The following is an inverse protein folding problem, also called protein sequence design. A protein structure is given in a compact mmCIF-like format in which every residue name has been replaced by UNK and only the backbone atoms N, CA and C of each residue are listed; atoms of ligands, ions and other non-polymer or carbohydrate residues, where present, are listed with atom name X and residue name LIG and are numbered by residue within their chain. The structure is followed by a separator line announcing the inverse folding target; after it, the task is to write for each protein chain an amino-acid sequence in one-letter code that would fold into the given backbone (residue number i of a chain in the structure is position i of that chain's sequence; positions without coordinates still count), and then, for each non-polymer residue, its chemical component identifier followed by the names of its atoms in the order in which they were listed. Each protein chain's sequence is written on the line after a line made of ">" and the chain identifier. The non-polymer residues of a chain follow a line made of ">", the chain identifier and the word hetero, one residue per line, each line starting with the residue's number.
data_IF_032574802969
#
_entry.id   IF_032574802969
#
_cell.length_a   1.000
_cell.length_b   1.000
_cell.length_c   1.000
_cell.angle_alpha   90.00
_cell.angle_beta   90.00
_cell.angle_gamma   90.00
#
_symmetry.space_group_name_H-M   'P 1'
#
loop_
_entity.id
_entity.type
_entity.pdbx_description
1 polymer ?
#
# COMPACT_ATOMS: atom_id res chain seq x y z
N UNK A 1 4.17 6.58 0.76
CA UNK A 1 3.33 7.43 1.80
C UNK A 1 4.09 6.90 2.97
N UNK A 2 4.11 7.96 4.10
CA UNK A 2 5.00 7.40 5.77
C UNK A 2 4.56 7.67 6.92
N UNK A 3 3.30 7.19 7.21
CA UNK A 3 2.52 8.14 8.31
C UNK A 3 3.26 7.65 10.23
N UNK A 4 4.89 7.23 9.32
CA UNK A 4 5.42 7.46 11.01
C UNK A 4 6.06 5.83 11.13
N UNK A 5 5.24 5.09 10.99
CA UNK A 5 5.64 3.51 11.21
C UNK A 5 4.66 2.61 10.01
N UNK A 6 4.20 2.94 8.99
CA UNK A 6 3.77 2.26 8.19
C UNK A 6 3.71 3.67 6.82
N UNK A 7 3.92 2.49 5.83
CA UNK A 7 4.07 2.52 4.22
C UNK A 7 2.65 2.00 3.05
N UNK A 8 2.51 2.65 2.16
CA UNK A 8 1.80 2.35 1.17
C UNK A 8 1.71 2.84 -0.26
N UNK A 9 1.49 2.75 -1.38
CA UNK A 9 1.33 3.42 -2.40
C UNK A 9 0.05 3.93 -2.99
N UNK A 10 -0.09 4.64 -3.70
CA UNK A 10 -1.00 5.18 -3.93
C UNK A 10 -0.71 5.45 -5.52
N UNK A 11 -2.06 5.29 -5.99
CA UNK A 11 -2.25 5.16 -7.06
C UNK A 11 -3.26 5.55 -8.46
N UNK A 12 -3.85 6.42 -9.03
CA UNK A 12 -4.79 7.10 -9.37
C UNK A 12 -5.99 5.85 -9.82
N UNK A 13 -7.03 6.40 -9.69
CA UNK A 13 -7.83 5.03 -9.92
C UNK A 13 -8.20 5.39 -11.63
N UNK A 14 -8.22 6.15 -12.50
CA UNK A 14 -7.89 6.13 -13.85
C UNK A 14 -7.01 4.93 -14.39
N UNK A 15 -6.06 5.50 -13.51
CA UNK A 15 -4.68 4.21 -14.47
C UNK A 15 -4.85 2.41 -13.24
N UNK A 16 -5.67 2.23 -13.00
CA UNK A 16 -5.96 0.69 -12.47
C UNK A 16 -7.24 0.52 -13.17
N UNK A 17 -6.78 -0.59 -14.51
CA UNK A 17 -7.56 -1.35 -15.18
C UNK A 17 -8.60 -2.27 -13.74
N UNK A 18 -10.08 -2.18 -14.43
CA UNK A 18 -10.57 -2.68 -13.13
C UNK A 18 -10.51 -4.33 -13.98
N UNK A 19 -10.39 -4.85 -15.20
CA UNK A 19 -9.95 -6.34 -14.98
C UNK A 19 -9.09 -6.68 -14.34
N UNK A 20 -7.87 -5.75 -13.93
CA UNK A 20 -6.75 -6.48 -13.46
C UNK A 20 -7.21 -6.01 -11.89
N UNK A 21 -7.23 -4.75 -11.43
CA UNK A 21 -7.78 -5.14 -9.90
C UNK A 21 -9.21 -4.83 -9.90
N UNK A 22 -10.06 -5.76 -10.20
CA UNK A 22 -11.52 -5.54 -9.60
C UNK A 22 -12.12 -4.95 -8.55
N UNK A 23 -10.99 -4.96 -7.32
CA UNK A 23 -11.55 -4.50 -5.75
C UNK A 23 -11.37 -2.60 -6.24
N UNK A 24 -10.97 -2.61 -6.98
CA UNK A 24 -10.77 -0.83 -7.56
C UNK A 24 -12.75 -0.53 -7.60
N UNK A 25 -13.50 -1.06 -8.36
CA UNK A 25 -14.67 -1.21 -8.22
C UNK A 25 -15.55 -0.38 -7.23
N UNK A 26 -14.56 -0.84 -5.88
CA UNK A 26 -15.39 -0.54 -3.97
C UNK A 26 -15.39 0.43 -4.03
N UNK A 27 -14.42 1.45 -4.99
CA UNK A 27 -14.66 3.15 -4.74
C UNK A 27 -14.78 4.04 -6.08
N UNK A 28 -16.10 3.85 -5.68
CA UNK A 28 -16.40 4.43 -7.35
C UNK A 28 -16.01 5.85 -7.63
N UNK A 29 -16.23 6.70 -6.32
CA UNK A 29 -15.91 8.27 -6.46
C UNK A 29 -14.44 8.26 -5.99
N UNK A 30 -13.56 7.72 -5.87
CA UNK A 30 -12.32 7.58 -5.52
C UNK A 30 -11.03 8.26 -6.49
N UNK A 31 -10.41 9.26 -6.69
CA UNK A 31 -10.01 9.60 -7.53
C UNK A 31 -7.89 9.09 -7.57
N UNK A 32 -8.30 8.34 -5.96
CA UNK A 32 -6.95 7.68 -5.74
C UNK A 32 -7.17 6.43 -5.19
N UNK A 33 -6.40 4.96 -5.19
CA UNK A 33 -6.25 4.04 -4.15
C UNK A 33 -5.15 4.36 -3.66
N UNK A 34 -5.59 4.39 -2.35
CA UNK A 34 -3.96 4.16 -1.52
C UNK A 34 -4.07 2.45 -1.22
N UNK A 35 -2.98 1.74 -1.88
CA UNK A 35 -3.12 0.38 -0.97
C UNK A 35 -1.55 0.32 -0.02
N UNK A 36 -1.80 -0.73 1.40
CA UNK A 36 -0.93 -0.75 2.16
C UNK A 36 -0.92 -2.19 1.93
N UNK A 37 0.12 -3.07 2.62
CA UNK A 37 -0.15 -4.10 3.17
C UNK A 37 0.85 -4.54 4.48
N UNK A 38 -0.04 -5.76 5.57
CA UNK A 38 0.30 -6.11 6.47
C UNK A 38 -0.63 -6.85 6.96
N UNK A 39 -0.21 -7.27 8.58
CA UNK A 39 -0.52 -8.31 9.39
C UNK A 39 -2.08 -7.99 9.66
N UNK A 40 -3.00 -9.10 8.92
CA UNK A 40 -4.29 -9.19 9.28
C UNK A 40 -5.17 -9.11 10.62
N UNK A 41 -4.26 -9.40 11.87
CA UNK A 41 -5.09 -9.40 12.80
C UNK A 41 -4.99 -8.14 13.33
N UNK A 42 -3.66 -7.49 13.64
CA UNK A 42 -3.47 -6.37 13.66
C UNK A 42 -4.13 -4.98 13.31
N UNK A 43 -4.30 -5.12 12.00
CA UNK A 43 -4.53 -4.24 11.36
C UNK A 43 -6.30 -3.91 11.16
N UNK A 44 -6.84 -5.13 11.67
CA UNK A 44 -8.52 -5.26 12.44
C UNK A 44 -8.52 -4.85 13.67
N UNK A 45 -7.49 -4.84 14.51
CA UNK A 45 -7.68 -4.04 15.98
C UNK A 45 -7.95 -2.71 16.30
N UNK A 46 -9.19 -2.95 17.25
CA UNK A 46 -9.39 -1.19 17.36
C UNK A 46 -9.15 -0.18 18.28
N UNK A 47 -7.89 -0.43 18.61
CA UNK A 47 -6.66 -0.07 19.18
C UNK A 47 -5.30 -0.47 19.44
N UNK A 48 -4.72 -0.66 18.73
CA UNK A 48 -3.17 -0.82 18.67
C UNK A 48 -2.52 -0.13 19.39
N UNK A 49 -2.28 0.36 20.49
CA UNK A 49 -1.60 1.41 21.09
C UNK A 49 -0.09 1.57 20.39
N UNK A 50 1.02 2.77 19.92
CA UNK A 50 1.77 3.01 19.14
C UNK A 50 3.12 2.55 19.34
N UNK A 51 3.31 1.68 20.82
CA UNK A 51 4.51 0.99 21.35
C UNK A 51 3.96 -0.72 21.24
N UNK A 52 2.55 -0.84 20.58
CA UNK A 52 2.72 -2.45 20.83
C UNK A 52 3.03 -2.87 19.11
N UNK A 53 3.00 -1.94 18.02
CA UNK A 53 3.14 -2.05 16.59
C UNK A 53 4.13 -2.95 16.11
N UNK A 54 5.27 -2.89 16.80
CA UNK A 54 6.49 -3.58 17.19
C UNK A 54 6.84 -4.91 17.20
N UNK A 55 5.82 -5.28 18.15
CA UNK A 55 5.84 -6.42 18.90
C UNK A 55 5.14 -7.30 18.66
N UNK A 56 3.59 -6.92 17.74
CA UNK A 56 2.77 -8.03 17.75
C UNK A 56 3.06 -8.86 16.65
N UNK A 57 3.99 -8.34 15.69
CA UNK A 57 5.00 -8.69 14.03
C UNK A 57 5.27 -9.83 14.02
N UNK A 58 5.11 -10.91 15.23
CA UNK A 58 5.45 -12.12 15.13
C UNK A 58 4.73 -13.86 15.21
N UNK A 59 3.79 -13.48 15.15
CA UNK A 59 2.80 -14.64 15.10
C UNK A 59 1.34 -14.81 13.88
N UNK A 60 0.64 -13.88 13.26
CA UNK A 60 -0.44 -14.25 12.42
C UNK A 60 0.43 -14.52 11.21
N UNK A 61 -0.36 -15.99 10.67
CA UNK A 61 0.16 -16.63 9.42
C UNK A 61 -0.74 -15.49 8.28
N UNK A 62 -1.72 -14.58 8.72
CA UNK A 62 -2.34 -14.19 7.43
C UNK A 62 -1.89 -12.51 7.51
N UNK A 63 -1.96 -12.04 6.16
CA UNK A 63 -2.06 -11.04 5.55
C UNK A 63 -2.61 -10.51 5.17
N UNK A 64 -3.19 -8.94 5.24
CA UNK A 64 -4.50 -8.05 4.58
C UNK A 64 -3.59 -6.97 3.75
N UNK A 65 -4.05 -7.02 2.84
CA UNK A 65 -4.56 -5.25 2.21
C UNK A 65 -5.37 -4.38 2.81
N UNK A 66 -4.77 -3.32 3.36
CA UNK A 66 -5.56 -2.14 3.86
C UNK A 66 -5.66 -1.06 2.25
N UNK A 67 -7.13 -1.25 1.80
CA UNK A 67 -7.33 -0.36 0.28
C UNK A 67 -8.05 0.91 0.98
N UNK A 68 -7.80 2.07 0.56
CA UNK A 68 -8.17 3.46 0.97
C UNK A 68 -8.56 4.10 -0.01
N UNK A 69 -10.01 4.32 -0.49
CA UNK A 69 -10.24 5.63 -1.85
C UNK A 69 -10.50 6.78 -1.25
N UNK A 70 -9.52 7.74 -2.06
CA UNK A 70 -10.04 9.21 -1.52
C UNK A 70 -10.02 10.08 -2.64
N UNK A 71 -10.71 11.17 -2.50
CA UNK A 71 -10.59 12.52 -3.22
C UNK A 71 -9.62 13.34 -3.13
N UNK A 72 -9.17 13.86 -4.21
CA UNK A 72 -8.43 15.49 -4.54
C UNK A 72 -6.87 14.78 -4.17
N UNK A 73 -5.98 15.95 -3.71
CA UNK A 73 -4.47 15.40 -3.64
C UNK A 73 -4.11 14.53 -2.45
N UNK A 74 -3.43 13.41 -2.69
CA UNK A 74 -2.61 13.16 -1.72
C UNK A 74 -2.15 13.75 -0.65
N UNK A 75 -1.45 14.65 -1.21
CA UNK A 75 -1.05 15.67 0.07
C UNK A 75 -2.35 16.15 1.38
N UNK A 76 -3.37 16.79 0.49
CA UNK A 76 -4.74 16.60 1.23
C UNK A 76 -4.79 15.77 2.37
N UNK A 77 -5.65 14.78 1.52
CA UNK A 77 -5.75 13.54 2.21
C UNK A 77 -4.66 12.91 3.37
N UNK A 78 -3.94 12.89 3.01
CA UNK A 78 -2.42 12.77 4.15
C UNK A 78 -1.57 13.68 4.98
N UNK A 79 -2.18 14.63 4.72
CA UNK A 79 -1.47 15.88 5.95
C UNK A 79 -1.31 14.70 7.31
N UNK A 80 0.16 16.02 7.19
CA UNK A 80 1.31 15.27 8.52
C UNK A 80 1.85 14.32 7.96
N UNK A 81 2.30 13.47 6.69
CA UNK A 81 2.65 12.16 6.39
C UNK A 81 3.42 12.81 5.02
N UNK A 82 4.36 12.09 4.90
CA UNK A 82 5.04 11.81 4.33
C UNK A 82 4.90 11.47 2.56
N UNK A 83 5.01 12.08 1.33
CA UNK A 83 4.59 11.78 0.43
C UNK A 83 5.27 12.27 -0.86
N UNK A 84 6.05 10.88 -1.79
CA UNK A 84 6.61 11.41 -2.58
C UNK A 84 6.20 11.21 -3.97
N UNK A 85 5.74 11.88 -4.64
CA UNK A 85 4.94 11.72 -6.28
C UNK A 85 6.22 11.42 -7.36
N UNK A 86 6.00 10.08 -7.62
CA UNK A 86 6.80 9.26 -8.29
C UNK A 86 5.97 9.41 -10.04
N UNK A 87 6.87 10.00 -10.46
CA UNK A 87 6.66 9.74 -12.03
C UNK A 87 6.91 8.36 -12.87
N UNK A 88 6.21 7.56 -13.55
CA UNK A 88 6.87 6.29 -13.86
C UNK A 88 6.54 6.11 -15.06
N UNK A 89 7.45 5.12 -16.02
CA UNK A 89 6.40 4.64 -17.82
C UNK A 89 5.58 4.08 -17.48
N UNK A 90 4.56 3.61 -18.62
CA UNK A 90 3.47 2.90 -18.61
C UNK A 90 4.01 1.60 -18.26
N UNK A 91 5.31 1.01 -18.83
CA UNK A 91 5.43 0.27 -18.06
C UNK A 91 5.59 -0.67 -17.08
N UNK A 92 6.33 0.70 -16.63
CA UNK A 92 6.36 0.51 -14.50
C UNK A 92 4.61 0.73 -14.06
N UNK A 93 4.27 1.66 -14.79
CA UNK A 93 2.67 1.19 -14.05
C UNK A 93 1.99 -0.03 -14.09
N UNK A 94 2.32 -0.44 -15.15
CA UNK A 94 1.35 -1.79 -15.55
C UNK A 94 2.31 -3.09 -14.61
N UNK A 95 3.86 -2.74 -14.65
CA UNK A 95 4.27 -3.72 -13.67
C UNK A 95 4.08 -3.40 -12.08
N UNK A 96 3.83 -1.91 -11.66
CA UNK A 96 3.04 -2.03 -10.16
C UNK A 96 1.67 -2.46 -9.74
N UNK A 97 0.78 -2.39 -10.84
CA UNK A 97 -0.36 -2.65 -10.82
C UNK A 97 -0.81 -4.28 -11.06
N UNK A 98 -0.04 -4.71 -11.58
CA UNK A 98 -0.04 -6.25 -11.68
C UNK A 98 0.63 -7.10 -10.38
N UNK A 99 1.69 -6.43 -9.88
CA UNK A 99 2.65 -6.79 -8.32
C UNK A 99 1.21 -6.60 -7.38
N UNK A 100 0.04 -5.28 -7.24
CA UNK A 100 -0.81 -5.10 -6.40
C UNK A 100 -1.76 -6.35 -6.82
N UNK A 101 -2.04 -6.36 -8.00
CA UNK A 101 -3.29 -7.22 -8.56
C UNK A 101 -2.71 -8.68 -8.00
N UNK A 102 -1.55 -9.01 -7.80
CA UNK A 102 -0.76 -10.25 -7.24
C UNK A 102 -0.94 -10.68 -6.00
N UNK A 103 -0.88 -9.45 -5.36
CA UNK A 103 -1.13 -9.48 -4.11
C UNK A 103 -2.64 -9.51 -3.18
N UNK A 104 -3.23 -9.55 -4.13
CA UNK A 104 -4.73 -10.03 -3.51
C UNK A 104 -5.13 -11.71 -3.41
N UNK A 105 -5.54 -12.22 -2.28
CA UNK A 105 -5.85 -13.23 -2.10
C UNK A 105 -7.20 -13.21 -2.94
N UNK A 106 -7.78 -13.96 -4.25
CA UNK A 106 -8.68 -14.27 -5.06
C UNK A 106 -8.58 -15.71 -4.69
N UNK A 107 -9.97 -16.20 -4.65
CA UNK A 107 -11.10 -17.58 -4.97
C UNK A 107 -10.73 -17.91 -6.44
N UNK A 108 -10.84 -16.94 -7.57
CA UNK A 108 -10.83 -17.08 -8.65
C UNK A 108 -10.56 -15.65 -9.47
N UNK A 109 -8.95 -16.44 -10.55
CA UNK A 109 -8.52 -15.07 -11.51
C UNK A 109 -9.59 -14.07 -12.45
N UNK A 110 -9.65 -12.93 -11.94
CA UNK A 110 -10.19 -11.77 -12.35
C UNK A 110 -12.08 -11.35 -11.60
N UNK A 111 -11.95 -12.55 -10.22
CA UNK A 111 -12.89 -12.38 -9.46
C UNK A 111 -12.66 -11.26 -8.43
N UNK A 112 -13.08 -10.36 -7.60
CA UNK A 112 -12.44 -9.10 -7.05
C UNK A 112 -12.84 -10.43 -5.53
N UNK A 113 -11.35 -10.40 -4.68
CA UNK A 113 -11.37 -10.74 -3.31
C UNK A 113 -12.45 -10.31 -2.34
N UNK A 114 -13.06 -11.26 -2.20
CA UNK A 114 -13.84 -11.03 -0.54
C UNK A 114 -13.59 -9.68 0.69
N UNK A 115 -13.42 -8.81 0.36
CA UNK A 115 -13.35 -7.75 1.10
C UNK A 115 -14.13 -7.61 2.58
N UNK A 116 -13.69 -6.76 3.68
CA UNK A 116 -14.26 -6.46 4.67
C UNK A 116 -13.94 -5.24 4.90
N UNK A 117 -15.17 -4.50 5.66
CA UNK A 117 -14.64 -2.64 6.43
C UNK A 117 -13.42 -2.58 6.99
N UNK A 118 -12.72 -1.50 5.98
CA UNK A 118 -11.41 -1.32 6.92
C UNK A 118 -11.57 -0.35 7.79
N UNK A 119 -10.60 0.37 8.09
CA UNK A 119 -11.02 1.53 9.30
C UNK A 119 -11.56 2.74 9.11
N UNK A 120 -11.88 3.27 8.09
CA UNK A 120 -12.10 4.39 7.41
C UNK A 120 -13.31 4.04 6.42
N UNK A 121 -14.28 4.99 6.61
CA UNK A 121 -15.56 4.62 6.05
C UNK A 121 -15.45 3.96 4.43
N UNK A 122 -14.24 4.91 3.60
CA UNK A 122 -14.32 4.92 2.60
C UNK A 122 -12.88 3.55 2.34
N UNK A 123 -12.83 2.92 2.72
CA UNK A 123 -11.73 1.61 3.17
C UNK A 123 -12.08 0.30 3.10
N UNK A 124 -11.64 -0.73 3.11
CA UNK A 124 -11.90 -1.71 3.20
C UNK A 124 -10.65 -2.71 3.54
N UNK A 125 -11.01 -3.91 3.87
CA UNK A 125 -10.02 -4.70 3.95
C UNK A 125 -9.51 -5.98 2.97
N UNK A 126 -8.68 -6.48 2.39
CA UNK A 126 -9.05 -7.79 1.16
C UNK A 126 -7.66 -8.51 1.62
N UNK A 127 -7.56 -10.30 1.76
CA UNK A 127 -6.93 -11.40 2.32
C UNK A 127 -5.80 -10.98 1.42
N UNK A 128 -4.95 -10.70 1.52
CA UNK A 128 -3.81 -10.92 0.76
C UNK A 128 -2.72 -12.18 1.15
N UNK A 129 -1.71 -11.97 -0.45
CA UNK A 129 -0.81 -13.39 -0.43
C UNK A 129 0.62 -12.80 0.44
N UNK A 130 1.24 -13.84 0.90
CA UNK A 130 2.61 -13.54 1.42
C UNK A 130 2.34 -13.72 2.85
N UNK A 131 3.62 -14.21 3.23
CA UNK A 131 3.48 -14.29 5.53
C UNK A 131 4.18 -13.04 5.73
N UNK A 132 3.38 -12.52 6.58
CA UNK A 132 3.85 -11.41 7.18
C UNK A 132 5.39 -12.28 8.27
N UNK A 133 6.30 -11.57 7.98
CA UNK A 133 7.12 -11.89 9.05
C UNK A 133 8.33 -10.65 9.34
N UNK A 134 9.50 -10.44 10.49
CA UNK A 134 10.35 -8.96 10.52
C UNK A 134 10.97 -8.71 9.46
N UNK A 135 11.32 -9.61 8.85
CA UNK A 135 12.09 -9.45 7.01
C UNK A 135 11.24 -8.87 6.12
N UNK A 136 9.46 -9.28 5.75
CA UNK A 136 8.70 -8.79 5.41
C UNK A 136 7.44 -8.61 6.00
N UNK A 137 7.41 -6.79 5.94
CA UNK A 137 6.83 -6.05 6.06
C UNK A 137 6.06 -4.70 5.48
N UNK A 138 5.55 -4.08 5.71
CA UNK A 138 4.79 -3.21 4.55
C UNK A 138 5.77 -2.26 3.84
N UNK A 139 7.21 -2.08 4.65
CA UNK A 139 8.28 -1.25 4.19
C UNK A 139 9.01 -2.14 2.70
N UNK A 140 9.11 -3.35 3.19
CA UNK A 140 9.40 -4.34 2.32
C UNK A 140 8.57 -4.25 0.94
N UNK A 141 7.60 -4.55 1.55
CA UNK A 141 6.05 -4.52 0.35
C UNK A 141 6.35 -3.31 -0.37
N UNK A 142 6.04 -2.43 0.41
CA UNK A 142 6.55 -0.96 -0.85
C UNK A 142 7.59 -0.75 -2.01
N UNK A 143 8.67 -1.63 -1.12
CA UNK A 143 10.26 -1.48 -1.95
C UNK A 143 10.00 -2.83 -2.95
N UNK A 144 9.12 -3.87 -3.18
CA UNK A 144 8.86 -4.64 -4.38
C UNK A 144 8.13 -4.14 -4.83
N UNK A 145 6.86 -3.23 -5.11
CA UNK A 145 5.70 -2.29 -5.23
C UNK A 145 6.51 -1.52 -6.31
N UNK A 146 7.95 -0.65 -5.54
CA UNK A 146 8.55 0.19 -6.66
C UNK A 146 9.62 -0.23 -7.15
N UNK A 147 10.25 -1.33 -6.82
CA UNK A 147 11.06 -2.24 -8.14
C UNK A 147 10.22 -3.07 -8.98
N UNK A 148 8.93 -3.45 -8.97
CA UNK A 148 8.02 -3.42 -10.11
C UNK A 148 7.69 -2.50 -10.49
N UNK A 149 7.97 -1.38 -10.15
CA UNK A 149 7.94 -0.28 -11.22
C UNK A 149 8.91 0.18 -12.11
N UNK A 150 10.10 -0.69 -12.13
CA UNK A 150 11.17 -0.20 -12.38
C UNK A 150 11.97 0.43 -11.71
N UNK A 151 11.79 0.91 -10.76
CA UNK A 151 12.60 2.29 -10.19
C UNK A 151 13.95 1.48 -9.32
N UNK A 152 14.86 1.71 -9.25
CA UNK A 152 16.32 1.29 -8.74
C UNK A 152 16.02 1.37 -6.98
N UNK A 153 15.29 0.57 -6.39
CA UNK A 153 15.01 0.14 -5.39
C UNK A 153 15.62 -1.21 -4.82
N UNK A 154 16.73 -0.98 -3.47
CA UNK A 154 16.83 -2.40 -3.10
C UNK A 154 16.03 -2.78 -1.80
N UNK A 155 15.41 -4.17 -1.96
CA UNK A 155 14.27 -4.48 -1.24
C UNK A 155 15.06 -4.90 0.38
N UNK A 156 16.20 -5.46 -0.37
CA UNK A 156 17.08 -5.38 1.41
C UNK A 156 17.48 -4.64 1.88
N UNK A 157 17.28 -3.24 1.67
CA UNK A 157 17.60 -1.68 2.44
C UNK A 157 15.99 -1.07 3.14
N UNK A 158 15.32 -2.35 2.55
CA UNK A 158 13.87 -1.61 2.74
C UNK A 158 13.26 -2.26 4.71
N UNK A 159 14.33 -2.39 5.16
CA UNK A 159 13.42 -2.44 6.56
C UNK A 159 12.45 -1.62 7.29
N UNK A 160 12.94 -0.30 6.91
CA UNK A 160 12.35 0.89 7.72
C UNK A 160 11.73 1.66 7.15
N UNK A 161 10.40 2.59 7.26
CA UNK A 161 10.12 3.31 6.06
C UNK A 161 11.06 4.56 6.07
N UNK A 162 11.65 5.15 7.00
CA UNK A 162 12.76 6.05 6.71
C UNK A 162 13.69 5.44 5.40
N UNK A 163 14.35 4.24 5.53
CA UNK A 163 14.94 3.69 4.14
C UNK A 163 13.91 3.22 2.71
N UNK A 164 13.30 2.81 3.11
CA UNK A 164 11.97 3.18 1.57
C UNK A 164 11.80 4.20 1.30
N UNK A 165 11.61 5.65 2.22
CA UNK A 165 11.62 6.99 1.74
C UNK A 165 12.87 7.57 0.93
N UNK A 166 13.89 7.37 1.77
CA UNK A 166 15.05 7.73 1.04
C UNK A 166 15.32 7.03 -0.68
N UNK A 167 14.79 5.64 -0.74
CA UNK A 167 14.98 5.20 -1.65
C UNK A 167 14.00 5.90 -3.00
N UNK A 168 12.74 5.97 -2.24
CA UNK A 168 11.91 6.92 -3.34
C UNK A 168 12.55 7.87 -3.25
N UNK A 169 12.66 8.71 -2.91
CA UNK A 169 12.93 10.43 -3.16
C UNK A 169 13.88 10.38 -4.37
N UNK A 170 14.92 9.22 -4.32
CA UNK A 170 15.91 9.39 -5.19
C UNK A 170 15.60 9.21 -6.47
N UNK A 171 14.58 8.81 -6.79
CA UNK A 171 13.50 8.47 -7.76
C UNK A 171 12.50 9.21 -8.13
N UNK A 172 11.65 10.47 -7.41
CA UNK A 172 10.60 11.16 -7.56
C UNK A 172 11.17 12.19 -6.67
N UNK A 173 9.53 13.56 -6.62
CA UNK A 173 10.05 14.51 -6.41
C UNK A 173 9.43 14.27 -4.76
N UNK A 174 10.06 14.66 -4.10
CA UNK A 174 9.53 15.02 -2.87
C UNK A 174 8.14 15.96 -2.92
N UNK A 175 7.13 15.87 -2.47
CA UNK A 175 6.13 16.72 -1.96
C UNK A 175 6.10 16.85 -0.23
N UNK A 176 6.54 18.17 -0.15
CA UNK A 176 6.51 18.42 1.46
C UNK A 176 4.85 18.45 1.69
N UNK A 177 4.70 18.43 3.65
CA UNK A 177 3.33 18.65 3.59
C UNK A 177 2.71 19.58 3.03
N UNK A 178 1.74 19.95 2.86
CA UNK A 178 1.15 21.56 2.72
C UNK A 178 0.95 21.88 4.06
N UNK A 179 1.61 23.22 4.22
CA UNK A 179 1.09 24.34 5.53
C UNK A 179 -0.05 24.84 5.69
#
# INVERSE_FOLDING_TARGET
>A
MNYGWHTGVAIRKADIPPTVIPESRDFPDADFVEIGWGDWDYYRAADPGLGMALKASFWSSRSALHVIGFKGSAEDHFRGSEVVEIAVSDDGLRGLVRFVAETFLRSEEGLPAEGSPGLYANSRFYPARGQFHLFRNCNTWVAEALQSAGLPVSTSFAITAGNVMDQARRSGTLRAPGH
#
